data_IF_843924074019
#
_entry.id   IF_843924074019
#
_cell.length_a   1.000
_cell.length_b   1.000
_cell.length_c   1.000
_cell.angle_alpha   90.00
_cell.angle_beta   90.00
_cell.angle_gamma   90.00
#
_symmetry.space_group_name_H-M   'P 1'
#
loop_
_entity.id
_entity.type
_entity.pdbx_description
1 polymer ?
#
# COMPACT_ATOMS: atom_id res chain seq x y z
N UNK A 1 -11.16 -1.14 0.37
CA UNK A 1 -10.16 0.06 0.88
C UNK A 1 -9.26 -1.06 1.81
N UNK A 2 -8.31 -0.10 1.96
CA UNK A 2 -7.16 -0.80 2.75
C UNK A 2 -6.41 -0.04 3.74
N UNK A 3 -6.20 0.25 5.17
CA UNK A 3 -5.32 1.01 5.71
C UNK A 3 -3.83 1.10 5.17
N UNK A 4 -3.35 1.92 4.88
CA UNK A 4 -2.16 2.06 4.29
C UNK A 4 -1.17 3.14 5.35
N UNK A 5 -0.64 3.09 5.91
CA UNK A 5 0.62 3.72 7.09
C UNK A 5 1.29 4.70 5.75
N UNK A 6 1.25 6.09 6.04
CA UNK A 6 1.51 6.94 4.98
C UNK A 6 2.55 7.90 5.98
N UNK A 7 3.10 8.33 5.95
CA UNK A 7 4.29 9.74 7.12
C UNK A 7 3.71 9.54 8.53
N UNK A 8 3.52 8.31 9.01
CA UNK A 8 3.04 8.11 10.71
C UNK A 8 1.42 8.28 10.51
N UNK A 9 0.98 8.28 9.49
CA UNK A 9 -0.95 8.39 10.04
C UNK A 9 -1.07 7.24 9.12
N UNK A 10 -2.17 6.71 9.55
CA UNK A 10 -3.13 5.76 8.69
C UNK A 10 -3.98 6.29 7.89
N UNK A 11 -4.39 5.80 6.81
CA UNK A 11 -5.38 6.42 5.72
C UNK A 11 -5.72 5.11 5.46
N UNK A 12 -7.21 5.53 4.88
CA UNK A 12 -7.74 4.50 3.67
C UNK A 12 -7.71 4.72 2.61
N UNK A 13 -6.94 3.64 1.49
CA UNK A 13 -6.90 3.72 -0.12
C UNK A 13 -7.69 2.78 -0.32
N UNK A 14 -7.62 2.98 -1.76
CA UNK A 14 -8.23 2.16 -2.97
C UNK A 14 -7.24 1.88 -3.32
N UNK A 15 -6.27 0.43 -3.56
CA UNK A 15 -5.30 0.13 -3.82
C UNK A 15 -5.21 -0.98 -4.74
N UNK A 16 -4.10 -0.54 -5.55
CA UNK A 16 -4.01 -1.64 -6.84
C UNK A 16 -3.16 -1.85 -7.42
N UNK A 17 -2.86 -3.51 -7.28
CA UNK A 17 -1.40 -3.96 -8.01
C UNK A 17 -1.44 -4.38 -9.50
N UNK A 18 -0.49 -3.53 -10.22
CA UNK A 18 -0.52 -3.49 -11.68
C UNK A 18 0.91 -3.67 -11.74
N UNK A 19 1.50 -4.13 -12.87
CA UNK A 19 2.61 -4.57 -13.19
C UNK A 19 3.99 -4.09 -12.75
N UNK A 20 3.84 -4.99 -11.82
CA UNK A 20 5.23 -4.83 -10.84
C UNK A 20 5.44 -3.61 -9.87
N UNK A 21 3.69 -2.85 -10.03
CA UNK A 21 3.53 -1.69 -9.04
C UNK A 21 2.28 -1.72 -8.25
N UNK A 22 2.43 -0.85 -7.01
CA UNK A 22 1.05 -0.65 -6.52
C UNK A 22 0.98 0.83 -6.72
N UNK A 23 -0.42 0.87 -6.48
CA UNK A 23 -0.85 2.00 -6.86
C UNK A 23 -1.95 2.32 -5.94
N UNK A 24 -2.10 3.47 -5.22
CA UNK A 24 -2.81 3.90 -4.22
C UNK A 24 -3.65 5.04 -4.95
N UNK A 25 -5.07 5.09 -4.23
CA UNK A 25 -6.13 5.91 -5.22
C UNK A 25 -6.90 6.63 -4.31
N UNK A 26 -7.58 7.67 -3.89
CA UNK A 26 -8.15 8.16 -3.05
C UNK A 26 -9.76 7.12 -2.70
N UNK A 27 -10.06 7.29 -4.09
CA UNK A 27 -11.70 6.77 -4.30
C UNK A 27 -11.55 5.41 -5.22
N UNK A 28 -12.46 4.35 -4.60
CA UNK A 28 -12.57 3.55 -5.83
C UNK A 28 -13.84 4.36 -7.14
N UNK A 29 -12.37 4.00 -8.42
CA UNK A 29 -13.34 4.44 -9.89
C UNK A 29 -12.76 6.10 -10.23
N UNK A 30 -11.51 6.47 -9.52
CA UNK A 30 -10.57 7.20 -9.94
C UNK A 30 -9.40 6.32 -10.55
N UNK A 31 -10.07 6.46 -11.81
CA UNK A 31 -9.16 5.36 -12.72
C UNK A 31 -7.51 5.91 -13.01
N UNK A 32 -7.73 7.52 -13.15
CA UNK A 32 -7.09 8.12 -14.04
C UNK A 32 -5.45 8.37 -13.54
N UNK A 33 -5.71 8.99 -12.31
CA UNK A 33 -4.38 9.10 -11.18
C UNK A 33 -4.08 8.44 -9.83
N UNK A 34 -2.99 7.95 -9.69
CA UNK A 34 -3.20 7.35 -8.20
C UNK A 34 -2.93 8.78 -7.82
N UNK A 35 -2.86 8.87 -6.48
CA UNK A 35 -2.00 9.67 -5.61
C UNK A 35 -0.77 9.05 -5.02
N UNK A 36 -0.47 7.79 -5.36
CA UNK A 36 0.91 7.51 -4.89
C UNK A 36 1.24 6.07 -5.76
N UNK A 37 2.29 5.92 -6.17
CA UNK A 37 2.95 4.88 -7.08
C UNK A 37 4.08 4.13 -5.99
N UNK A 38 3.78 3.05 -5.89
CA UNK A 38 5.44 2.24 -5.51
C UNK A 38 5.67 1.09 -6.45
N UNK A 39 6.48 1.08 -7.22
CA UNK A 39 7.36 0.21 -7.65
C UNK A 39 7.91 -0.76 -6.66
N UNK A 40 7.48 -1.89 -6.90
CA UNK A 40 7.71 -3.40 -6.21
C UNK A 40 8.98 -4.32 -6.69
N UNK A 41 9.64 -4.10 -7.63
CA UNK A 41 11.03 -4.44 -8.39
C UNK A 41 11.54 -4.46 -6.88
N UNK A 42 12.14 -5.37 -6.21
CA UNK A 42 13.29 -5.06 -5.56
C UNK A 42 12.88 -4.96 -3.72
N UNK A 43 11.22 -5.19 -3.70
CA UNK A 43 10.90 -4.93 -2.24
C UNK A 43 10.55 -6.45 -1.71
N UNK A 44 10.81 -6.45 -0.56
CA UNK A 44 10.82 -7.84 0.53
C UNK A 44 9.06 -7.18 1.12
N UNK A 45 8.21 -8.44 1.06
CA UNK A 45 7.08 -8.26 1.96
C UNK A 45 7.09 -9.15 3.30
N UNK A 46 7.07 -8.15 4.22
CA UNK A 46 7.43 -8.86 5.75
C UNK A 46 6.05 -8.74 6.26
N UNK A 47 5.78 -10.24 7.01
CA UNK A 47 4.07 -9.54 7.73
C UNK A 47 4.44 -9.78 9.00
N UNK A 48 2.90 -8.87 9.16
CA UNK A 48 2.78 -8.17 10.58
C UNK A 48 3.30 -6.24 10.50
N UNK A 49 2.67 -6.14 11.57
CA UNK A 49 2.96 -4.75 12.48
C UNK A 49 3.08 -4.80 13.86
N UNK A 50 2.99 -6.12 14.80
CA UNK A 50 3.32 -6.40 15.85
C UNK A 50 1.66 -6.97 15.83
N UNK A 51 0.99 -7.18 17.48
CA UNK A 51 -0.25 -7.69 17.74
C UNK A 51 -1.38 -6.83 17.58
N UNK A 52 -1.56 -5.75 17.48
CA UNK A 52 -2.52 -5.12 17.46
C UNK A 52 -2.97 -5.01 15.97
N UNK A 53 -2.42 -5.14 15.23
CA UNK A 53 -2.33 -5.50 13.60
C UNK A 53 -2.34 -6.74 12.72
N UNK A 54 -2.89 -7.93 12.84
CA UNK A 54 -2.40 -9.33 12.90
C UNK A 54 -2.25 -9.54 11.16
N UNK A 55 -3.53 -8.70 10.80
CA UNK A 55 -3.70 -8.97 9.07
C UNK A 55 -2.76 -8.07 8.04
N UNK A 56 -1.90 -7.07 8.90
CA UNK A 56 -1.12 -6.26 8.44
C UNK A 56 0.06 -6.70 7.56
N UNK A 57 0.99 -6.10 6.71
CA UNK A 57 2.20 -6.82 5.96
C UNK A 57 2.76 -5.20 5.65
N UNK A 58 4.47 -5.17 5.79
CA UNK A 58 5.43 -4.47 4.97
C UNK A 58 5.68 -4.35 4.08
N UNK A 59 5.91 -3.76 3.33
CA UNK A 59 6.77 -3.53 1.84
C UNK A 59 7.94 -2.90 2.23
N UNK A 60 9.36 -3.18 2.28
CA UNK A 60 10.47 -2.93 2.38
C UNK A 60 11.37 -2.82 1.23
N UNK A 61 11.47 -1.64 0.98
CA UNK A 61 12.45 -1.80 0.07
C UNK A 61 14.26 -1.58 0.21
N UNK A 62 14.49 -2.72 -0.56
CA UNK A 62 15.93 -3.04 -0.69
C UNK A 62 16.76 -2.02 -1.26
#
# INVERSE_FOLDING_TARGET
YVGVLLNQCWKEHWCRVRAGSLYLYHEKGEQRVPHTTVTLKGCEVVPGLGPKHPFALRILKG
#
